data_IF_193219013496
#
_entry.id   IF_193219013496
#
_cell.length_a   1.000
_cell.length_b   1.000
_cell.length_c   1.000
_cell.angle_alpha   90.00
_cell.angle_beta   90.00
_cell.angle_gamma   90.00
#
_symmetry.space_group_name_H-M   'P 1'
#
loop_
_entity.id
_entity.type
_entity.pdbx_description
1 polymer ?
#
# COMPACT_ATOMS: atom_id res chain seq x y z
N UNK A 1 18.70 -15.92 -14.87
CA UNK A 1 17.56 -14.79 -15.81
C UNK A 1 16.70 -14.17 -14.64
N UNK A 2 17.14 -12.71 -14.64
CA UNK A 2 16.50 -11.89 -14.41
C UNK A 2 16.07 -11.82 -12.56
N UNK A 3 17.04 -11.26 -12.35
CA UNK A 3 16.90 -10.74 -10.55
C UNK A 3 15.61 -9.64 -10.51
N UNK A 4 14.80 -9.58 -10.73
CA UNK A 4 13.65 -8.98 -10.99
C UNK A 4 12.64 -8.81 -10.04
N UNK A 5 12.38 -7.58 -9.32
CA UNK A 5 11.39 -7.34 -8.23
C UNK A 5 10.32 -7.53 -8.79
N UNK A 6 9.30 -7.90 -8.13
CA UNK A 6 7.97 -8.11 -8.22
C UNK A 6 7.64 -6.69 -8.26
N UNK A 7 7.25 -6.04 -9.70
CA UNK A 7 6.94 -4.78 -10.11
C UNK A 7 5.54 -4.95 -10.35
N UNK A 8 5.21 -6.22 -10.26
CA UNK A 8 3.40 -5.96 -10.15
C UNK A 8 3.04 -5.86 -8.64
N UNK A 9 3.81 -6.27 -7.69
CA UNK A 9 3.67 -5.95 -5.72
C UNK A 9 3.83 -4.34 -5.86
N UNK A 10 4.59 -3.96 -6.51
CA UNK A 10 4.98 -2.14 -6.41
C UNK A 10 3.66 -1.52 -6.93
N UNK A 11 3.45 -2.16 -8.10
CA UNK A 11 2.02 -1.13 -8.58
C UNK A 11 0.64 -1.28 -7.92
N UNK A 12 0.89 -2.31 -7.42
CA UNK A 12 -0.60 -2.68 -6.24
C UNK A 12 -0.11 -1.92 -5.27
N UNK A 13 0.87 -2.07 -5.00
CA UNK A 13 1.20 -1.13 -3.38
C UNK A 13 0.83 0.62 -3.87
N UNK A 14 1.45 1.02 -4.54
CA UNK A 14 1.20 1.95 -5.44
C UNK A 14 -0.82 2.31 -5.86
N UNK A 15 -1.09 1.69 -6.29
CA UNK A 15 -2.35 1.91 -6.71
C UNK A 15 -3.25 1.73 -5.25
N UNK A 16 -3.03 0.57 -4.15
CA UNK A 16 -3.46 1.19 -2.99
C UNK A 16 -3.53 2.10 -2.12
N UNK A 17 -2.08 2.67 -2.56
CA UNK A 17 -1.18 3.98 -1.51
C UNK A 17 -2.00 5.34 -2.13
N UNK A 18 -2.15 5.41 -3.32
CA UNK A 18 -3.36 6.26 -4.63
C UNK A 18 -5.08 6.24 -3.93
N UNK A 19 -5.36 4.86 -3.88
CA UNK A 19 -6.99 4.96 -3.15
C UNK A 19 -6.87 5.17 -1.55
N UNK A 20 -6.06 4.97 -1.02
CA UNK A 20 -5.75 5.27 0.54
C UNK A 20 -5.50 6.97 0.86
N UNK A 21 -5.12 7.66 -0.32
CA UNK A 21 -4.72 9.29 -0.23
C UNK A 21 -6.07 9.60 -0.61
N UNK A 22 -7.22 8.84 -1.64
CA UNK A 22 -8.20 9.52 -1.86
C UNK A 22 -9.37 9.18 -0.85
N UNK A 23 -9.31 7.89 -0.01
CA UNK A 23 -10.39 7.59 1.14
C UNK A 23 -10.01 8.86 1.93
N UNK A 24 -8.51 9.30 2.52
CA UNK A 24 -8.52 10.30 3.35
C UNK A 24 -8.92 11.58 2.95
N UNK A 25 -8.15 12.43 1.80
CA UNK A 25 -9.06 13.48 0.90
C UNK A 25 -10.35 13.05 1.26
N UNK A 26 -11.22 12.32 1.18
CA UNK A 26 -12.71 12.12 0.94
C UNK A 26 -13.17 12.48 2.72
N UNK A 27 -12.34 11.56 3.77
CA UNK A 27 -12.57 11.71 5.05
C UNK A 27 -12.41 13.03 5.76
N UNK A 28 -11.33 13.44 5.21
CA UNK A 28 -11.18 15.21 5.15
C UNK A 28 -12.31 15.95 5.04
N UNK A 29 -12.55 16.09 3.84
CA UNK A 29 -13.73 16.84 3.23
C UNK A 29 -15.14 16.43 4.04
N UNK A 30 -15.33 15.48 4.30
CA UNK A 30 -16.59 15.05 4.95
C UNK A 30 -16.92 15.33 6.57
N UNK A 31 -15.40 14.85 7.20
CA UNK A 31 -14.71 15.23 8.45
C UNK A 31 -16.02 16.73 9.17
N UNK A 32 -16.31 17.72 8.39
CA UNK A 32 -16.91 18.92 8.93
C UNK A 32 -18.67 18.36 8.30
N UNK A 33 -18.87 17.41 7.96
CA UNK A 33 -20.16 17.27 7.05
C UNK A 33 -20.76 16.17 7.09
N UNK A 34 -20.49 15.20 7.44
CA UNK A 34 -20.45 13.51 8.01
C UNK A 34 -20.00 13.04 8.73
N UNK A 35 -19.56 12.81 9.84
CA UNK A 35 -18.74 12.09 10.79
C UNK A 35 -18.76 10.49 10.70
N UNK A 36 -19.88 9.86 10.10
CA UNK A 36 -20.06 8.53 10.02
C UNK A 36 -19.32 8.35 8.61
N UNK A 37 -19.67 9.24 7.26
CA UNK A 37 -19.23 8.72 5.90
C UNK A 37 -17.14 9.25 6.29
N UNK A 38 -17.36 9.81 7.22
CA UNK A 38 -15.46 10.09 7.75
C UNK A 38 -14.77 9.13 7.74
N UNK A 39 -15.38 8.52 8.72
CA UNK A 39 -15.35 7.23 9.73
C UNK A 39 -14.85 5.77 8.97
N UNK A 40 -16.12 5.91 7.94
CA UNK A 40 -15.90 4.94 7.07
C UNK A 40 -14.67 4.54 5.67
N UNK A 41 -14.65 6.09 4.94
CA UNK A 41 -13.55 6.58 4.59
C UNK A 41 -12.14 6.21 5.02
N UNK A 42 -11.99 7.01 6.40
CA UNK A 42 -10.80 6.16 7.18
C UNK A 42 -10.73 4.77 7.21
N UNK A 43 -11.78 4.05 7.72
CA UNK A 43 -11.31 2.63 7.68
C UNK A 43 -11.22 2.24 6.39
N UNK A 44 -11.75 2.58 5.07
CA UNK A 44 -11.38 1.94 3.72
C UNK A 44 -9.39 2.31 3.44
N UNK A 45 -9.65 3.83 3.73
CA UNK A 45 -8.08 3.89 3.97
C UNK A 45 -6.97 3.19 4.67
N UNK A 46 -6.80 2.80 6.00
CA UNK A 46 -6.70 1.37 6.78
C UNK A 46 -6.26 0.95 6.10
N UNK A 47 -7.60 0.22 5.62
CA UNK A 47 -7.42 -1.53 4.71
C UNK A 47 -6.58 -0.97 3.32
N UNK A 48 -6.78 -0.17 2.44
CA UNK A 48 -5.94 -0.39 1.11
C UNK A 48 -4.07 -0.20 1.97
N UNK A 49 -3.91 0.59 3.41
CA UNK A 49 -2.51 0.99 3.53
C UNK A 49 -2.53 -0.25 4.04
N UNK A 50 -2.95 -0.79 4.69
CA UNK A 50 -2.32 -2.53 5.27
C UNK A 50 -2.26 -3.05 4.00
N UNK A 51 -2.66 -3.24 3.30
CA UNK A 51 -2.49 -3.68 1.85
C UNK A 51 -1.04 -3.08 1.18
N UNK A 52 -1.10 -1.91 1.23
CA UNK A 52 0.03 -1.13 0.55
C UNK A 52 1.25 -2.11 0.97
N UNK A 53 1.44 -2.06 2.43
CA UNK A 53 2.25 -2.06 3.66
C UNK A 53 3.02 -3.83 3.28
N UNK A 54 1.67 -4.84 3.19
CA UNK A 54 1.83 -5.68 3.07
C UNK A 54 2.96 -6.22 1.59
N UNK A 55 2.45 -5.48 0.65
CA UNK A 55 3.07 -5.44 -0.92
C UNK A 55 4.45 -4.86 -0.84
N UNK A 56 4.74 -3.94 0.44
CA UNK A 56 5.67 -3.33 0.20
C UNK A 56 7.01 -4.71 0.57
N UNK A 57 6.49 -5.10 1.90
CA UNK A 57 7.20 -5.89 2.85
C UNK A 57 7.62 -7.26 1.96
N UNK A 58 6.48 -7.61 1.31
CA UNK A 58 6.77 -9.28 0.57
C UNK A 58 7.71 -8.69 -1.03
N UNK A 59 7.88 -7.71 -1.25
CA UNK A 59 8.80 -6.95 -2.23
C UNK A 59 10.02 -6.74 -1.44
N UNK A 60 10.42 -6.18 0.07
CA UNK A 60 11.67 -5.93 0.57
C UNK A 60 12.22 -7.58 0.73
N UNK A 61 11.31 -8.35 1.16
CA UNK A 61 11.85 -9.81 1.31
C UNK A 61 12.45 -10.18 0.19
N UNK A 62 11.73 -10.21 -1.06
CA UNK A 62 12.03 -11.00 -1.99
C UNK A 62 13.70 -10.20 -2.28
N UNK A 63 13.63 -9.16 -2.17
CA UNK A 63 15.12 -8.30 -2.35
C UNK A 63 15.95 -8.59 -1.54
N UNK A 64 15.66 -8.84 -0.02
CA UNK A 64 16.80 -9.35 0.86
C UNK A 64 17.36 -10.81 0.48
N UNK A 65 16.21 -11.72 0.06
CA UNK A 65 16.47 -12.85 -0.13
C UNK A 65 16.99 -13.35 -1.90
N UNK A 66 16.99 -12.43 -2.55
CA UNK A 66 17.61 -12.35 -3.59
C UNK A 66 19.55 -11.82 -3.11
N UNK A 67 19.30 -10.51 -2.31
CA UNK A 67 20.85 -9.92 -1.84
C UNK A 67 21.65 -11.40 -1.32
N UNK A 68 21.41 -12.52 -0.58
CA UNK A 68 21.70 -13.23 0.41
C UNK A 68 22.58 -14.24 -0.63
N UNK A 69 21.38 -14.42 -1.97
CA UNK A 69 21.91 -15.89 -2.95
C UNK A 69 23.04 -15.35 -4.35
N UNK A 70 23.59 -13.97 -4.12
CA UNK A 70 24.60 -13.25 -5.20
C UNK A 70 25.69 -13.28 -4.61
N UNK A 71 26.23 -14.26 -3.26
CA UNK A 71 27.34 -14.01 -2.96
C UNK A 71 28.23 -15.36 -2.85
N UNK A 72 27.41 -16.18 -3.76
CA UNK A 72 27.94 -17.89 -3.77
C UNK A 72 28.25 -17.92 -5.01
#
# INVERSE_FOLDING_TARGET
MGNQIDVNKLKQAEAASSLAKDSITQAIEQSAANTTLASEALKQAATEIAQAQTCISQVQSELQTQQSSSEI
#
